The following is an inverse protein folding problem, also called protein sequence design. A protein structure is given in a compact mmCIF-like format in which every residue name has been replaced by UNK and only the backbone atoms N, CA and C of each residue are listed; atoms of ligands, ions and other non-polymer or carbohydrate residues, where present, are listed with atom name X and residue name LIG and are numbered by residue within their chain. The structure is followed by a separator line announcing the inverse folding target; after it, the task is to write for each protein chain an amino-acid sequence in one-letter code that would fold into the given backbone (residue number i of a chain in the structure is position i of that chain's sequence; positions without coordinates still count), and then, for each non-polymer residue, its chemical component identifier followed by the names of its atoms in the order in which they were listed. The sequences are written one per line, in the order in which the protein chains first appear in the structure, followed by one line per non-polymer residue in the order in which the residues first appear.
data_IF_602231446383
#
_entry.id   IF_602231446383
#
_cell.length_a   1.000
_cell.length_b   1.000
_cell.length_c   1.000
_cell.angle_alpha   90.00
_cell.angle_beta   90.00
_cell.angle_gamma   90.00
#
_symmetry.space_group_name_H-M   'P 1'
#
loop_
_entity.id
_entity.type
_entity.pdbx_description
1 polymer ?
#
# COMPACT_ATOMS: atom_id res chain seq x y z
N UNK A 1 -10.60 4.72 15.60
CA UNK A 1 -11.31 5.41 14.20
C UNK A 1 -11.77 3.95 13.39
N UNK A 2 -13.50 4.54 12.96
CA UNK A 2 -13.66 3.08 11.70
C UNK A 2 -13.45 3.85 10.28
N UNK A 3 -12.31 2.65 9.65
CA UNK A 3 -12.19 2.68 8.39
C UNK A 3 -12.73 2.52 7.47
N UNK A 4 -13.90 3.27 6.57
CA UNK A 4 -14.83 2.95 5.57
C UNK A 4 -14.20 2.08 4.49
N UNK A 5 -14.49 1.25 3.90
CA UNK A 5 -14.46 0.42 2.79
C UNK A 5 -14.18 1.46 1.47
N UNK A 6 -13.20 1.44 0.48
CA UNK A 6 -12.89 2.58 -0.55
C UNK A 6 -12.18 3.68 -0.13
N UNK A 7 -11.99 3.54 1.45
CA UNK A 7 -10.77 4.58 1.92
C UNK A 7 -9.64 4.28 1.79
N UNK A 8 -8.34 5.52 1.43
CA UNK A 8 -7.14 5.12 1.28
C UNK A 8 -6.45 4.50 2.38
N UNK A 9 -7.01 4.58 3.66
CA UNK A 9 -6.58 4.14 5.38
C UNK A 9 -6.83 2.38 5.07
N UNK A 10 -7.79 2.15 4.91
CA UNK A 10 -8.49 0.70 4.47
C UNK A 10 -7.55 0.02 3.63
N UNK A 11 -7.04 0.70 2.67
CA UNK A 11 -5.98 0.22 1.58
C UNK A 11 -4.91 -0.37 2.39
N UNK A 12 -4.20 0.88 2.62
CA UNK A 12 -2.73 0.74 3.76
C UNK A 12 -3.08 0.09 4.79
N UNK A 13 -4.15 -0.62 5.58
CA UNK A 13 -4.38 -0.88 6.56
C UNK A 13 -4.64 -2.60 6.33
N UNK A 14 -4.92 -2.99 5.19
CA UNK A 14 -5.55 -4.27 4.57
C UNK A 14 -3.79 -4.54 3.91
N UNK A 15 -3.18 -3.43 3.09
CA UNK A 15 -1.69 -4.21 2.70
C UNK A 15 -0.98 -4.48 3.97
N UNK A 16 -1.22 -3.76 4.93
CA UNK A 16 -0.25 -4.04 6.17
C UNK A 16 -0.30 -5.18 6.87
N UNK A 17 -1.81 -5.56 7.04
CA UNK A 17 -2.13 -6.85 7.63
C UNK A 17 -1.73 -7.90 6.65
N UNK A 18 -1.56 -8.05 5.19
CA UNK A 18 -1.56 -9.33 4.60
C UNK A 18 0.05 -9.06 4.64
N UNK A 19 0.84 -8.33 4.43
CA UNK A 19 2.47 -8.02 4.56
C UNK A 19 2.72 -8.59 6.21
N UNK A 20 1.76 -8.54 7.34
CA UNK A 20 2.17 -8.92 8.57
C UNK A 20 2.48 -10.93 8.41
N UNK A 21 1.25 -11.26 7.72
CA UNK A 21 0.39 -12.38 7.80
C UNK A 21 1.37 -12.98 7.09
N UNK A 22 2.41 -12.72 6.02
CA UNK A 22 3.00 -13.43 5.36
C UNK A 22 4.43 -13.54 6.26
N UNK A 23 4.93 -12.54 6.99
CA UNK A 23 5.77 -12.33 7.94
C UNK A 23 5.97 -13.46 9.08
N UNK A 24 4.64 -13.66 9.81
CA UNK A 24 4.51 -14.42 10.55
C UNK A 24 4.22 -15.56 9.89
N UNK A 25 4.10 -16.09 8.95
CA UNK A 25 4.42 -17.49 7.98
C UNK A 25 6.19 -17.61 7.51
N UNK A 26 6.83 -16.63 8.16
CA UNK A 26 8.16 -16.80 7.33
C UNK A 26 9.03 -16.40 6.06
N UNK A 27 7.58 -15.98 5.57
CA UNK A 27 7.72 -14.96 4.29
C UNK A 27 8.41 -13.98 4.25
N UNK A 28 9.64 -13.48 3.51
CA UNK A 28 9.68 -12.42 2.90
C UNK A 28 8.60 -11.81 1.64
N UNK A 29 7.78 -10.60 2.24
CA UNK A 29 7.05 -9.63 0.87
C UNK A 29 7.65 -9.23 0.00
N UNK A 30 7.82 -9.35 -1.32
CA UNK A 30 8.72 -8.69 -2.39
C UNK A 30 7.98 -7.83 -3.29
N UNK A 31 6.50 -7.67 -3.02
CA UNK A 31 5.80 -7.04 -4.17
C UNK A 31 4.34 -6.40 -3.63
N UNK A 32 4.17 -5.46 -4.15
CA UNK A 32 2.47 -4.89 -3.56
C UNK A 32 1.75 -5.24 -4.83
N UNK A 33 0.82 -5.68 -5.34
CA UNK A 33 -0.14 -5.54 -6.34
C UNK A 33 -1.67 -5.02 -5.72
N UNK A 34 -1.66 -3.74 -6.40
CA UNK A 34 -2.88 -3.27 -6.57
C UNK A 34 -3.85 -3.22 -7.90
N UNK A 35 -5.18 -2.69 -7.84
CA UNK A 35 -6.17 -2.62 -9.17
C UNK A 35 -5.51 -0.81 -8.86
N UNK A 36 -5.06 -0.50 -10.47
CA UNK A 36 -5.25 0.92 -10.81
C UNK A 36 -6.33 1.56 -9.99
N UNK A 37 -7.67 1.71 -9.50
CA UNK A 37 -7.80 2.56 -8.87
C UNK A 37 -7.66 2.67 -7.22
N UNK A 38 -7.28 1.41 -6.85
CA UNK A 38 -6.45 1.77 -5.71
C UNK A 38 -5.13 1.86 -5.30
N UNK A 39 -4.45 1.92 -6.24
CA UNK A 39 -2.97 2.75 -6.88
C UNK A 39 -4.01 4.40 -6.83
N UNK A 40 -4.66 4.59 -7.80
CA UNK A 40 -4.56 6.19 -8.04
C UNK A 40 -5.26 6.43 -6.78
N UNK A 41 -5.93 6.16 -5.87
CA UNK A 41 -6.36 6.47 -4.63
C UNK A 41 -5.12 6.40 -3.57
N UNK A 42 -4.21 6.06 -3.59
CA UNK A 42 -3.05 6.03 -2.66
C UNK A 42 -2.24 7.29 -3.31
N UNK A 43 -2.28 7.14 -4.62
CA UNK A 43 -1.38 8.68 -4.88
C UNK A 43 -2.26 9.92 -4.23
N UNK A 44 -3.45 9.73 -4.94
CA UNK A 44 -4.38 11.21 -5.01
C UNK A 44 -3.93 11.56 -3.15
N UNK A 45 -4.17 10.53 -1.99
CA UNK A 45 -3.87 10.31 -0.78
C UNK A 45 -2.52 10.79 -0.18
N UNK A 46 -1.42 10.35 -0.81
CA UNK A 46 -0.28 10.72 -0.69
C UNK A 46 -0.18 12.40 -0.92
N UNK A 47 -0.56 12.32 -2.37
CA UNK A 47 -0.29 13.81 -2.83
C UNK A 47 -1.19 15.00 -1.59
N UNK A 48 -2.15 14.61 -0.91
CA UNK A 48 -2.69 15.22 0.18
C UNK A 48 -1.90 15.93 1.26
N UNK A 49 -0.81 14.74 1.58
CA UNK A 49 -0.38 14.67 2.68
C UNK A 49 0.92 15.93 2.54
N UNK A 50 1.52 15.64 1.69
CA UNK A 50 2.58 17.07 1.37
C UNK A 50 4.14 15.63 1.25
N UNK A 51 5.29 17.06 1.13
CA UNK A 51 6.47 16.04 1.44
C UNK A 51 6.99 16.06 2.50
N UNK A 52 6.96 14.98 3.00
CA UNK A 52 8.21 14.85 3.95
C UNK A 52 9.81 15.24 3.99
N UNK A 53 10.12 16.11 5.31
CA UNK A 53 11.37 16.71 4.68
C UNK A 53 12.73 15.06 4.49
N UNK A 54 12.27 13.93 5.22
CA UNK A 54 13.06 13.08 5.05
C UNK A 54 12.15 11.68 3.82
N UNK A 55 12.07 11.62 2.60
CA UNK A 55 11.35 10.24 1.82
C UNK A 55 12.27 8.79 2.57
N UNK A 56 12.89 8.57 3.54
CA UNK A 56 13.22 7.34 4.01
C UNK A 56 11.74 6.72 5.12
N UNK A 57 11.22 8.09 5.58
CA UNK A 57 10.45 7.62 6.82
C UNK A 57 9.03 7.70 5.76
N UNK A 58 8.88 7.86 4.36
CA UNK A 58 7.80 7.61 3.37
C UNK A 58 7.16 6.34 3.31
N UNK A 59 6.40 5.89 3.72
CA UNK A 59 6.14 4.21 2.89
C UNK A 59 4.95 4.51 2.12
N UNK A 60 4.68 5.54 1.85
CA UNK A 60 4.17 5.43 0.35
C UNK A 60 4.86 6.45 -0.86
N UNK A 61 5.17 5.52 -2.21
CA UNK A 61 6.11 6.60 -3.04
C UNK A 61 5.38 6.60 -4.25
N UNK A 62 5.85 7.15 -5.30
CA UNK A 62 5.25 7.04 -6.78
C UNK A 62 5.31 5.25 -6.89
N UNK A 63 6.21 4.40 -6.34
CA UNK A 63 6.45 3.37 -7.08
C UNK A 63 6.56 2.11 -6.06
N UNK A 64 6.69 2.78 -4.98
CA UNK A 64 6.51 1.95 -3.81
C UNK A 64 5.48 2.02 -2.69
N UNK A 65 5.13 0.72 -1.74
CA UNK A 65 4.38 1.08 -0.59
C UNK A 65 5.04 0.55 0.17
N UNK A 66 5.77 0.43 1.70
CA UNK A 66 5.98 -0.43 2.74
C UNK A 66 7.67 -0.65 1.86
N UNK A 67 8.40 0.03 0.92
CA UNK A 67 9.39 -0.14 0.17
C UNK A 67 9.08 -1.37 -0.67
N UNK A 68 8.20 -1.88 -1.09
CA UNK A 68 7.56 -2.76 -1.52
C UNK A 68 7.51 -2.58 -3.26
N UNK A 69 8.00 -2.80 -4.26
CA UNK A 69 7.35 -2.36 -5.90
C UNK A 69 5.96 -2.87 -5.94
N UNK A 70 5.32 -1.57 -6.72
CA UNK A 70 3.90 -1.94 -6.96
C UNK A 70 3.55 -2.23 -8.05
N UNK A 71 2.94 -3.17 -8.42
CA UNK A 71 2.36 -3.90 -9.72
C UNK A 71 1.18 -3.39 -9.93
N UNK A 72 0.63 -3.09 -11.05
CA UNK A 72 -1.01 -3.08 -11.43
C UNK A 72 -1.75 -4.32 -11.88
N UNK A 73 -2.76 -4.74 -11.06
CA UNK A 73 -3.35 -6.25 -12.21
C UNK A 73 -4.87 -5.67 -11.50
N UNK A 74 -5.75 -5.52 -12.76
CA UNK A 74 -7.38 -5.53 -12.51
C UNK A 74 -8.17 -6.17 -11.67
N UNK A 75 -7.11 -7.35 -11.55
CA UNK A 75 -7.98 -8.93 -11.51
C UNK A 75 -7.77 -8.63 -9.25
N UNK A 76 -7.20 -8.26 -8.96
CA UNK A 76 -7.14 -8.02 -7.58
C UNK A 76 -7.51 -6.51 -6.95
N UNK A 77 -7.85 -6.60 -5.80
CA UNK A 77 -8.40 -5.24 -5.40
C UNK A 77 -7.14 -4.64 -4.45
N UNK A 78 -6.43 -5.35 -3.33
CA UNK A 78 -4.98 -5.27 -3.11
C UNK A 78 -4.26 -6.45 -2.37
N UNK A 79 -3.31 -6.40 -2.64
CA UNK A 79 -2.51 -7.80 -2.27
C UNK A 79 -1.00 -7.57 -2.08
N UNK A 80 -0.45 -8.54 -1.09
CA UNK A 80 1.10 -8.54 -1.11
C UNK A 80 1.20 -10.05 -0.93
N UNK A 81 2.50 -9.79 -1.67
CA UNK A 81 2.72 -11.03 -2.21
C UNK A 81 4.79 -11.46 -1.39
#
# INVERSE_FOLDING_TARGET
MIVEPGEPQAVILELWRKRQALREQGRLPQRVVLSVQNYRLLQQYHATLGELPNPDIDYITRYTVFDLPVYIDNNVECNVE
#
